data_IF_447264715027
#
_entry.id   IF_447264715027
#
_cell.length_a   1.000
_cell.length_b   1.000
_cell.length_c   1.000
_cell.angle_alpha   90.00
_cell.angle_beta   90.00
_cell.angle_gamma   90.00
#
_symmetry.space_group_name_H-M   'P 1'
#
loop_
_entity.id
_entity.type
_entity.pdbx_description
1 polymer ?
#
# COMPACT_ATOMS: atom_id res chain seq x y z
N UNK A 1 3.44 -9.72 -9.87
CA UNK A 1 4.51 -9.88 -9.10
C UNK A 1 5.24 -8.75 -8.71
N UNK A 2 5.49 -8.31 -7.75
CA UNK A 2 6.13 -7.05 -7.30
C UNK A 2 7.38 -7.55 -7.93
N UNK A 3 7.83 -6.21 -7.91
CA UNK A 3 9.63 -6.36 -8.60
C UNK A 3 10.27 -6.04 -7.28
N UNK A 4 11.77 -6.89 -7.58
CA UNK A 4 12.10 -6.43 -6.08
C UNK A 4 12.46 -5.22 -5.25
N UNK A 5 12.77 -3.81 -6.71
CA UNK A 5 12.78 -2.93 -6.00
C UNK A 5 11.73 -2.35 -5.57
N UNK A 6 10.99 -2.66 -5.91
CA UNK A 6 9.97 -1.87 -5.34
C UNK A 6 8.80 -2.80 -4.28
N UNK A 7 9.68 -3.37 -3.24
CA UNK A 7 8.98 -4.28 -2.34
C UNK A 7 8.80 -3.48 -0.84
N UNK A 8 10.00 -2.63 -1.13
CA UNK A 8 10.45 -1.54 -0.05
C UNK A 8 8.64 -0.83 0.43
N UNK A 9 8.41 -0.75 -0.38
CA UNK A 9 7.22 -0.12 -0.83
C UNK A 9 6.06 -0.44 -0.06
N UNK A 10 5.53 -1.60 0.21
CA UNK A 10 4.55 -2.35 0.91
C UNK A 10 4.76 -1.83 2.45
N UNK A 11 5.82 -2.34 2.83
CA UNK A 11 6.80 -1.32 4.35
C UNK A 11 6.18 0.01 4.40
N UNK A 12 6.14 0.86 3.83
CA UNK A 12 5.60 2.60 3.10
C UNK A 12 4.45 2.50 3.16
N UNK A 13 3.91 1.59 2.41
CA UNK A 13 2.18 1.76 1.85
C UNK A 13 1.92 1.65 3.71
N UNK A 14 2.14 0.65 3.91
CA UNK A 14 1.74 0.33 5.42
C UNK A 14 1.76 1.37 6.72
N UNK A 15 3.17 1.64 6.67
CA UNK A 15 3.61 2.93 7.53
C UNK A 15 2.54 4.01 7.40
N UNK A 16 2.45 4.61 5.93
CA UNK A 16 1.37 5.26 5.63
C UNK A 16 -0.11 5.16 6.09
N UNK A 17 -0.36 4.03 6.06
CA UNK A 17 -2.11 3.40 6.68
C UNK A 17 -2.04 3.93 7.68
N UNK A 18 -0.92 3.76 8.84
CA UNK A 18 -0.71 4.08 10.11
C UNK A 18 -1.02 5.38 10.50
N UNK A 19 -0.26 6.12 10.09
CA UNK A 19 -0.19 7.42 9.83
C UNK A 19 -1.83 7.83 9.73
N UNK A 20 -2.28 7.61 8.44
CA UNK A 20 -3.51 8.37 8.00
C UNK A 20 -4.94 7.93 8.90
N UNK A 21 -4.82 7.12 9.78
CA UNK A 21 -5.53 6.30 10.79
C UNK A 21 -5.70 7.23 12.22
N UNK A 22 -4.48 8.33 12.02
CA UNK A 22 -4.88 9.01 13.39
C UNK A 22 -4.91 10.51 12.79
N UNK A 23 -5.15 11.26 11.74
CA UNK A 23 -5.26 12.35 11.55
C UNK A 23 -7.08 12.30 11.36
N UNK A 24 -7.48 13.47 12.04
CA UNK A 24 -8.74 13.57 12.43
C UNK A 24 -9.80 13.94 11.13
N UNK A 25 -9.04 14.20 9.86
CA UNK A 25 -9.55 13.81 8.26
C UNK A 25 -9.89 12.76 7.96
N UNK A 26 -9.32 11.54 8.61
CA UNK A 26 -9.64 10.02 7.87
C UNK A 26 -10.36 9.22 8.60
N UNK A 27 -11.42 9.98 9.54
CA UNK A 27 -12.57 9.04 10.38
C UNK A 27 -13.13 8.36 9.48
N UNK A 28 -13.30 8.52 8.04
CA UNK A 28 -14.08 7.67 6.91
C UNK A 28 -13.20 6.59 6.55
N UNK A 29 -13.11 5.57 7.37
CA UNK A 29 -12.39 4.28 7.06
C UNK A 29 -12.52 3.72 5.59
N UNK A 30 -13.61 4.08 4.96
CA UNK A 30 -13.39 3.92 3.17
C UNK A 30 -12.71 4.60 2.84
N UNK A 31 -11.90 6.03 2.40
CA UNK A 31 -11.14 6.83 2.15
C UNK A 31 -10.14 6.10 2.38
N UNK A 32 -9.55 5.44 3.12
CA UNK A 32 -8.10 4.84 3.62
C UNK A 32 -7.32 4.03 2.48
N UNK A 33 -8.41 3.05 1.99
CA UNK A 33 -7.53 2.29 0.80
C UNK A 33 -7.60 2.91 -0.37
N UNK A 34 -8.65 3.59 -0.79
CA UNK A 34 -8.63 4.95 -2.00
C UNK A 34 -7.42 6.07 -1.87
N UNK A 35 -6.80 6.57 -0.91
CA UNK A 35 -5.98 7.15 -0.69
C UNK A 35 -4.60 6.35 -0.59
N UNK A 36 -4.30 5.39 0.13
CA UNK A 36 -3.05 4.18 -0.42
C UNK A 36 -2.86 3.99 -1.58
N UNK A 37 -4.09 3.70 -2.36
CA UNK A 37 -3.92 3.02 -3.63
C UNK A 37 -3.09 4.25 -4.72
N UNK A 38 -3.84 5.16 -4.49
CA UNK A 38 -2.85 6.28 -5.09
C UNK A 38 -1.52 6.79 -4.47
N UNK A 39 -1.81 7.00 -3.64
CA UNK A 39 0.00 7.25 -3.13
C UNK A 39 0.88 5.84 -3.21
N UNK A 40 0.23 4.89 -3.67
CA UNK A 40 1.20 3.79 -3.88
C UNK A 40 1.59 3.30 -5.67
N UNK A 41 0.65 4.23 -6.36
CA UNK A 41 0.94 4.36 -7.46
C UNK A 41 1.70 5.37 -8.01
N UNK A 42 1.41 6.39 -7.39
CA UNK A 42 2.33 7.67 -7.14
C UNK A 42 4.02 7.29 -6.91
N UNK A 43 3.83 6.33 -5.87
CA UNK A 43 5.29 6.12 -5.46
C UNK A 43 5.92 5.22 -6.31
N UNK A 44 5.35 3.87 -6.33
CA UNK A 44 5.58 3.00 -7.59
C UNK A 44 6.33 3.62 -8.89
N UNK A 45 5.51 4.87 -9.21
CA UNK A 45 6.11 5.38 -10.80
C UNK A 45 7.11 6.21 -10.92
N UNK A 46 7.05 7.03 -9.48
CA UNK A 46 8.55 7.90 -9.08
C UNK A 46 9.59 7.01 -9.14
N UNK A 47 9.62 5.95 -8.51
CA UNK A 47 10.65 4.51 -8.46
C UNK A 47 10.67 4.18 -9.69
N UNK A 48 10.04 3.49 -10.46
CA UNK A 48 10.30 3.15 -11.84
C UNK A 48 10.86 4.36 -12.56
N UNK A 49 10.16 5.13 -12.80
CA UNK A 49 10.86 6.71 -13.78
C UNK A 49 12.07 7.31 -13.67
N UNK A 50 12.27 7.59 -12.44
CA UNK A 50 13.29 8.66 -11.81
C UNK A 50 14.38 7.61 -11.06
N UNK A 51 13.69 6.78 -10.14
CA UNK A 51 14.89 5.96 -9.41
C UNK A 51 15.95 5.12 -10.16
N UNK A 52 15.09 4.13 -11.10
CA UNK A 52 15.44 3.12 -11.95
C UNK A 52 15.57 3.58 -13.29
N UNK A 53 15.36 5.08 -13.87
CA UNK A 53 15.58 5.01 -14.86
C UNK A 53 14.43 5.43 -16.41
N UNK A 54 13.51 4.42 -15.80
CA UNK A 54 12.87 4.13 -17.15
C UNK A 54 12.14 4.82 -17.80
N UNK A 55 12.52 6.47 -17.62
CA UNK A 55 11.31 7.39 -18.08
C UNK A 55 9.80 7.53 -17.53
N UNK A 56 9.26 8.41 -18.13
CA UNK A 56 7.72 8.62 -17.97
C UNK A 56 7.08 7.75 -19.41
N UNK A 57 6.92 7.16 -19.92
CA UNK A 57 6.79 5.77 -21.04
C UNK A 57 5.51 5.31 -20.53
N UNK A 58 4.25 5.42 -21.76
CA UNK A 58 3.06 4.60 -21.11
C UNK A 58 3.60 3.68 -21.16
N UNK A 59 4.37 2.61 -21.02
CA UNK A 59 4.55 0.98 -20.35
C UNK A 59 5.25 1.38 -18.60
N UNK A 60 5.81 2.55 -18.97
CA UNK A 60 5.89 2.69 -17.54
C UNK A 60 5.11 3.06 -16.73
N UNK A 61 3.91 4.03 -17.00
CA UNK A 61 2.41 4.20 -16.32
C UNK A 61 1.63 3.07 -15.83
N UNK A 62 1.84 2.46 -17.05
CA UNK A 62 0.72 1.16 -16.53
C UNK A 62 1.27 0.31 -15.49
N UNK A 63 2.93 0.19 -15.86
CA UNK A 63 3.74 -0.72 -14.72
C UNK A 63 3.76 -0.55 -13.18
N UNK A 64 3.33 1.48 -13.32
CA UNK A 64 3.34 1.82 -11.44
C UNK A 64 2.02 1.51 -11.64
N UNK A 65 0.85 1.83 -12.18
CA UNK A 65 -0.31 1.34 -11.61
C UNK A 65 -0.90 0.44 -11.23
N UNK A 66 -0.13 -0.73 -12.52
CA UNK A 66 0.07 -2.14 -11.96
C UNK A 66 0.61 -2.63 -10.06
N UNK A 67 1.59 -1.95 -10.20
CA UNK A 67 2.75 -2.03 -8.91
C UNK A 67 2.20 -1.79 -7.65
N UNK A 68 1.84 -0.27 -7.49
CA UNK A 68 1.15 0.40 -7.03
C UNK A 68 -0.76 -0.36 -6.17
N UNK A 69 -1.06 -0.93 -6.99
CA UNK A 69 -2.05 -1.63 -7.06
C UNK A 69 -2.11 -3.01 -6.22
N UNK A 70 -0.92 -4.10 -6.53
CA UNK A 70 -0.60 -4.86 -6.03
C UNK A 70 0.40 -4.41 -4.39
N UNK A 71 1.02 -3.50 -3.98
CA UNK A 71 1.50 -2.88 -3.30
C UNK A 71 0.37 -2.66 -2.21
N UNK A 72 -0.48 -2.29 -2.35
CA UNK A 72 -1.58 -1.62 -1.75
C UNK A 72 -2.36 -2.74 -1.26
N UNK A 73 -2.59 -3.85 -2.02
CA UNK A 73 -3.42 -5.12 -1.75
C UNK A 73 -2.66 -5.52 -0.95
N UNK A 74 -1.38 -6.17 -1.18
CA UNK A 74 -0.57 -7.07 0.01
C UNK A 74 -0.45 -5.85 1.29
N UNK A 75 -0.32 -4.72 1.67
CA UNK A 75 -0.08 -3.99 2.98
C UNK A 75 -1.52 -4.04 3.93
N UNK A 76 -2.72 -3.73 2.84
CA UNK A 76 -4.26 -3.79 3.38
C UNK A 76 -4.29 -4.99 4.28
N UNK A 77 -4.30 -5.88 3.17
CA UNK A 77 -4.55 -7.71 3.34
C UNK A 77 -3.90 -8.19 4.02
N UNK A 78 -2.33 -7.84 4.19
CA UNK A 78 -1.53 -8.18 5.45
C UNK A 78 -1.95 -7.58 6.84
N UNK A 79 -2.86 -6.12 6.91
CA UNK A 79 -3.31 -5.81 8.44
C UNK A 79 -4.57 -6.34 8.58
N UNK A 80 -5.27 -6.62 7.54
CA UNK A 80 -6.61 -7.72 7.71
C UNK A 80 -6.43 -9.11 8.48
N UNK A 81 -5.49 -10.23 8.02
CA UNK A 81 -5.00 -10.87 8.21
C UNK A 81 -4.64 -10.41 9.84
N UNK A 82 -3.44 -9.81 10.15
CA UNK A 82 -3.44 -9.98 11.32
C UNK A 82 -4.39 -9.45 12.83
N UNK A 83 -5.21 -8.11 12.17
CA UNK A 83 -6.13 -8.17 12.95
C UNK A 83 -7.26 -9.49 13.49
N UNK A 84 -7.68 -10.13 12.07
CA UNK A 84 -8.34 -11.39 12.23
C UNK A 84 -7.75 -12.32 12.71
N UNK A 85 -6.28 -12.62 13.29
CA UNK A 85 -5.27 -13.67 13.94
C UNK A 85 -5.85 -13.14 15.36
N UNK A 86 -5.39 -11.64 15.97
CA UNK A 86 -5.49 -11.20 16.97
C UNK A 86 -6.62 -11.12 17.62
N UNK A 87 -8.05 -11.15 17.01
CA UNK A 87 -9.32 -10.60 17.84
C UNK A 87 -9.85 -12.60 18.09
N UNK A 88 -9.26 -13.37 17.03
CA UNK A 88 -9.62 -15.03 17.44
C UNK A 88 -8.42 -15.43 18.78
N UNK A 89 -7.67 -14.66 18.78
CA UNK A 89 -6.18 -15.05 19.99
C UNK A 89 -7.53 -14.08 21.30
N UNK A 90 -8.15 -13.36 20.96
CA UNK A 90 -9.05 -12.75 21.91
C UNK A 90 -10.17 -13.34 22.76
N UNK A 91 -10.35 -13.84 21.42
CA UNK A 91 -12.33 -14.83 21.64
C UNK A 91 -11.39 -16.59 22.35
N UNK A 92 -10.43 -17.07 22.08
CA UNK A 92 -10.07 -18.30 22.47
C UNK A 92 -9.60 -17.92 24.33
N UNK A 93 -9.51 -16.78 24.67
CA UNK A 93 -8.76 -16.72 26.00
C UNK A 93 -10.50 -16.19 27.21
N UNK A 94 -11.37 -15.85 26.37
CA UNK A 94 -13.21 -16.00 27.10
C UNK A 94 -13.51 -17.08 27.49
#
# INVERSE_FOLDING_TARGET
>A
MIIPDLVFLVAFVYVVSLFLKKLPAFKAEWMIPLVLWLVAIVAALLVLAIHLGQSFTPATILSGALQGTFITAVALFGNQIFKQIADKRLDDQK
#
